data_IF_069752589358
#
_entry.id   IF_069752589358
#
_cell.length_a   1.000
_cell.length_b   1.000
_cell.length_c   1.000
_cell.angle_alpha   90.00
_cell.angle_beta   90.00
_cell.angle_gamma   90.00
#
_symmetry.space_group_name_H-M   'P 1'
#
loop_
_entity.id
_entity.type
_entity.pdbx_description
1 polymer ?
#
# COMPACT_ATOMS: atom_id res chain seq x y z
N UNK A 1 -27.44 -20.49 45.69
CA UNK A 1 -28.33 -18.53 45.63
C UNK A 1 -27.29 -17.74 46.11
N UNK A 2 -26.32 -17.00 45.33
CA UNK A 2 -26.67 -16.19 44.15
C UNK A 2 -25.73 -15.51 42.96
N UNK A 3 -25.54 -15.47 41.98
CA UNK A 3 -24.86 -15.13 40.82
C UNK A 3 -23.64 -13.86 41.17
N UNK A 4 -22.88 -14.75 41.15
CA UNK A 4 -22.08 -14.34 39.67
C UNK A 4 -21.91 -13.47 38.34
N UNK A 5 -21.83 -12.13 38.68
CA UNK A 5 -21.80 -10.76 38.81
C UNK A 5 -20.63 -10.66 38.32
N UNK A 6 -19.63 -11.31 37.45
CA UNK A 6 -18.60 -10.66 37.15
C UNK A 6 -19.08 -9.75 35.49
N UNK A 7 -19.16 -8.37 36.17
CA UNK A 7 -19.38 -7.27 35.46
C UNK A 7 -18.38 -7.83 34.00
N UNK A 8 -18.17 -8.16 32.56
CA UNK A 8 -17.59 -8.13 31.81
C UNK A 8 -17.47 -6.97 31.14
N UNK A 9 -16.42 -5.75 31.31
CA UNK A 9 -16.58 -4.70 30.92
C UNK A 9 -15.86 -5.07 29.44
N UNK A 10 -17.02 -4.88 28.91
CA UNK A 10 -16.69 -4.63 27.38
C UNK A 10 -16.16 -3.46 27.07
N UNK A 11 -14.48 -3.57 26.81
CA UNK A 11 -13.98 -2.40 26.02
C UNK A 11 -14.77 -1.65 24.81
N UNK A 12 -14.50 -0.52 25.35
CA UNK A 12 -15.80 0.55 24.10
C UNK A 12 -15.11 0.62 23.23
N UNK A 13 -15.46 -0.02 21.50
CA UNK A 13 -15.05 0.18 20.22
C UNK A 13 -14.70 1.77 20.27
N UNK A 14 -13.70 2.49 19.84
CA UNK A 14 -13.23 3.07 19.75
C UNK A 14 -12.55 3.40 18.40
N UNK A 15 -12.29 4.47 17.43
CA UNK A 15 -12.05 4.11 15.96
C UNK A 15 -10.27 4.15 15.92
N UNK A 16 -9.44 3.45 14.96
CA UNK A 16 -8.44 3.53 15.58
C UNK A 16 -7.78 4.23 14.58
N UNK A 17 -6.98 5.22 14.89
CA UNK A 17 -5.71 6.09 14.63
C UNK A 17 -5.32 6.37 13.20
N UNK A 18 -6.12 6.98 12.33
CA UNK A 18 -5.53 7.31 11.12
C UNK A 18 -4.26 6.74 10.63
N UNK A 19 -3.20 7.16 11.23
CA UNK A 19 -1.70 6.61 10.90
C UNK A 19 -1.93 4.89 11.31
N UNK A 20 -2.20 5.07 12.23
CA UNK A 20 -2.36 3.23 13.02
C UNK A 20 -2.91 2.28 11.83
N UNK A 21 -3.88 2.59 11.04
CA UNK A 21 -5.07 2.50 10.11
C UNK A 21 -4.46 2.47 8.55
N UNK A 22 -3.91 3.32 8.38
CA UNK A 22 -2.66 3.01 7.19
C UNK A 22 -1.46 2.17 7.37
N UNK A 23 -1.07 2.29 8.19
CA UNK A 23 -0.06 0.88 8.62
C UNK A 23 -0.37 -0.34 8.39
N UNK A 24 -1.67 -0.62 9.06
CA UNK A 24 -2.41 -1.83 9.15
C UNK A 24 -2.82 -2.06 7.38
N UNK A 25 -3.47 -1.08 6.83
CA UNK A 25 -3.48 -1.13 4.97
C UNK A 25 -2.61 -1.28 4.82
N UNK A 26 -1.31 -0.83 4.25
CA UNK A 26 -0.01 -0.93 3.94
C UNK A 26 0.22 -2.46 3.78
N UNK A 27 0.51 -2.97 4.89
CA UNK A 27 0.94 -4.39 5.47
C UNK A 27 0.19 -5.26 4.96
N UNK A 28 -0.89 -5.26 4.50
CA UNK A 28 -2.05 -6.21 3.74
C UNK A 28 -1.65 -6.47 2.11
N UNK A 29 -1.52 -5.57 1.95
CA UNK A 29 -1.69 -4.98 0.39
C UNK A 29 -0.09 -4.86 -0.50
N UNK A 30 0.99 -4.30 -0.04
CA UNK A 30 1.98 -4.91 -0.57
C UNK A 30 3.10 -5.52 0.44
N UNK A 31 2.78 -6.85 0.31
CA UNK A 31 3.66 -8.18 1.40
C UNK A 31 5.18 -8.40 0.75
N UNK A 32 5.16 -8.23 -0.31
CA UNK A 32 6.45 -8.51 -1.11
C UNK A 32 7.10 -7.44 -2.03
N UNK A 33 8.83 -7.34 -1.82
CA UNK A 33 8.99 -6.47 -3.05
C UNK A 33 8.30 -6.99 -4.52
N UNK A 34 8.59 -8.31 -4.84
CA UNK A 34 7.84 -8.47 -5.84
C UNK A 34 6.12 -7.94 -6.69
N UNK A 35 5.37 -8.26 -5.58
CA UNK A 35 4.23 -7.64 -5.36
C UNK A 35 3.92 -6.36 -5.59
N UNK A 36 5.27 -5.59 -4.97
CA UNK A 36 5.18 -3.51 -5.27
C UNK A 36 5.79 -3.78 -6.77
N UNK A 37 6.60 -4.58 -6.69
CA UNK A 37 7.02 -4.76 -8.65
C UNK A 37 5.86 -4.55 -9.53
N UNK A 38 5.13 -5.49 -9.18
CA UNK A 38 3.92 -5.89 -10.06
C UNK A 38 3.30 -4.49 -10.31
N UNK A 39 2.46 -4.05 -8.99
CA UNK A 39 1.61 -3.09 -8.76
C UNK A 39 2.07 -1.96 -9.54
N UNK A 40 3.21 -1.54 -9.52
CA UNK A 40 4.11 -0.52 -10.51
C UNK A 40 3.89 -1.00 -11.96
N UNK A 41 4.21 -2.36 -12.49
CA UNK A 41 4.18 -2.58 -13.52
C UNK A 41 2.56 -2.43 -14.18
N UNK A 42 1.76 -3.20 -13.80
CA UNK A 42 0.43 -2.90 -14.00
C UNK A 42 0.26 -1.29 -14.22
N UNK A 43 0.26 -0.35 -13.00
CA UNK A 43 0.41 0.68 -13.46
C UNK A 43 0.70 1.76 -14.67
N UNK A 44 2.37 0.73 -14.81
CA UNK A 44 2.36 1.41 -16.49
C UNK A 44 1.97 0.91 -17.27
N UNK A 45 1.61 -0.38 -17.64
CA UNK A 45 0.66 -0.85 -18.51
C UNK A 45 -0.85 -0.11 -19.10
N UNK A 46 -1.42 0.08 -17.62
CA UNK A 46 -2.50 0.99 -17.47
C UNK A 46 -2.50 2.59 -18.07
N UNK A 47 -1.18 3.15 -18.17
CA UNK A 47 -0.29 4.47 -18.50
C UNK A 47 -0.12 4.18 -20.17
N UNK A 48 -0.79 2.82 -20.75
CA UNK A 48 -0.26 2.42 -21.82
C UNK A 48 1.47 2.15 -22.64
N UNK A 49 2.24 2.81 -21.52
CA UNK A 49 3.56 2.08 -21.73
C UNK A 49 4.04 0.97 -22.96
N UNK A 50 5.23 1.85 -23.54
CA UNK A 50 5.52 0.69 -24.49
C UNK A 50 6.70 -0.35 -24.17
N UNK A 51 7.40 0.72 -23.48
CA UNK A 51 8.71 0.21 -22.81
C UNK A 51 8.80 0.75 -21.56
N UNK A 52 8.94 -0.47 -20.32
CA UNK A 52 9.16 -0.54 -19.11
C UNK A 52 10.06 -1.47 -18.73
N UNK A 53 11.40 -0.54 -18.09
CA UNK A 53 12.62 -0.97 -18.10
C UNK A 53 12.00 -0.99 -16.32
N UNK A 54 12.76 -2.42 -15.59
CA UNK A 54 13.14 -2.30 -14.31
C UNK A 54 14.52 -2.42 -13.80
N UNK A 55 14.97 -2.03 -12.68
CA UNK A 55 15.70 -1.71 -12.22
C UNK A 55 16.01 -2.06 -10.70
N UNK A 56 16.83 -2.93 -10.39
CA UNK A 56 16.68 -3.54 -8.93
C UNK A 56 18.77 -3.61 -8.56
N UNK A 57 18.99 -3.07 -7.26
CA UNK A 57 20.12 -3.10 -6.67
C UNK A 57 19.77 -3.76 -5.31
N UNK A 58 20.90 -4.78 -5.42
CA UNK A 58 21.32 -5.46 -3.92
C UNK A 58 19.92 -6.09 -3.51
N UNK A 59 19.09 -7.18 -5.26
CA UNK A 59 18.46 -7.27 -5.41
C UNK A 59 16.71 -7.02 -4.93
N UNK A 60 16.78 -5.40 -4.52
CA UNK A 60 15.66 -4.58 -4.36
C UNK A 60 15.92 -4.36 -3.10
N UNK A 61 16.46 -4.66 -2.41
CA UNK A 61 17.08 -4.14 -0.70
C UNK A 61 16.90 -2.87 -0.78
N UNK A 62 18.19 -2.70 -1.45
CA UNK A 62 18.34 -0.72 -1.11
C UNK A 62 17.53 -0.03 -2.68
N UNK A 63 17.36 -0.56 -3.64
CA UNK A 63 16.67 -0.21 -4.66
C UNK A 63 15.96 -0.82 -6.12
N UNK A 64 14.15 -0.34 -5.79
CA UNK A 64 13.57 -0.75 -6.91
C UNK A 64 13.22 0.14 -7.70
N UNK A 65 13.75 0.23 -8.75
CA UNK A 65 13.09 0.96 -9.96
C UNK A 65 12.14 0.41 -10.97
N UNK A 66 10.86 1.31 -11.42
CA UNK A 66 10.19 1.00 -12.80
C UNK A 66 9.85 2.32 -13.41
N UNK A 67 10.65 2.62 -14.69
CA UNK A 67 10.48 3.18 -15.38
C UNK A 67 9.64 3.13 -17.01
N UNK A 68 9.14 3.88 -16.99
CA UNK A 68 8.16 3.42 -18.27
C UNK A 68 7.92 5.08 -19.08
N UNK A 69 7.45 5.03 -20.59
CA UNK A 69 6.99 5.78 -21.53
C UNK A 69 5.96 6.00 -21.35
N UNK A 70 4.90 5.71 -20.56
CA UNK A 70 3.31 5.80 -20.32
C UNK A 70 2.99 7.46 -20.51
N UNK A 71 1.23 7.22 -20.67
CA UNK A 71 0.92 8.90 -21.20
C UNK A 71 1.46 9.95 -19.47
N UNK A 72 1.98 9.23 -18.46
CA UNK A 72 2.46 10.04 -17.03
C UNK A 72 1.09 10.49 -16.35
N UNK A 73 1.48 11.50 -15.56
CA UNK A 73 0.15 11.88 -14.54
C UNK A 73 -0.15 13.22 -14.85
N UNK A 74 -1.43 13.92 -15.10
CA UNK A 74 -1.36 15.06 -15.28
C UNK A 74 -0.99 15.81 -14.30
N UNK A 75 -0.34 17.08 -13.84
CA UNK A 75 -0.13 18.04 -12.74
C UNK A 75 -1.18 17.84 -12.20
N UNK A 76 -2.81 18.47 -12.54
CA UNK A 76 -3.55 18.58 -11.42
C UNK A 76 -4.22 17.30 -10.49
N UNK A 77 -3.33 16.15 -10.57
CA UNK A 77 -3.89 15.05 -10.13
C UNK A 77 -2.55 14.84 -9.11
N UNK A 78 -1.43 15.45 -9.12
CA UNK A 78 -0.52 15.47 -8.03
C UNK A 78 -0.91 15.35 -6.44
N UNK A 79 -2.18 16.28 -6.26
CA UNK A 79 -2.59 15.92 -4.60
C UNK A 79 -3.50 15.06 -5.15
N UNK A 80 -3.95 14.43 -5.58
CA UNK A 80 -5.16 13.14 -5.26
C UNK A 80 -3.71 11.85 -5.34
N UNK A 81 -2.83 11.64 -5.65
CA UNK A 81 -1.44 10.80 -5.14
C UNK A 81 -1.35 10.83 -4.04
N UNK A 82 -1.42 9.33 -3.75
CA UNK A 82 -1.72 8.95 -2.33
C UNK A 82 -1.96 9.77 -1.18
#
# INVERSE_FOLDING_TARGET
>A
MENADRQMVHAKIHAIPIDVCRKICTGQVVITLAGACKELIDNSLDAQAKTIEVRVRKMGFERMEVIDDGIGIHSLNFDALC
#
